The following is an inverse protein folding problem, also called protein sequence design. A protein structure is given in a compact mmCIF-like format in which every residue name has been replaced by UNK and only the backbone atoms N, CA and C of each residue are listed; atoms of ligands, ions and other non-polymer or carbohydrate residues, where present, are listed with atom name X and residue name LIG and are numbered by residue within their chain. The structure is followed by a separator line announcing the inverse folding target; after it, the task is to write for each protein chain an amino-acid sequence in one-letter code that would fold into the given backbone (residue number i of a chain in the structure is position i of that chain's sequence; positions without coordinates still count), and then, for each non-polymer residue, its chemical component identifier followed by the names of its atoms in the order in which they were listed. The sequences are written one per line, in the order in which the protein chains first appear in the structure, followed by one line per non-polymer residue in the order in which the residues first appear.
data_IF_556342326460
#
_entry.id   IF_556342326460
#
_cell.length_a   1.000
_cell.length_b   1.000
_cell.length_c   1.000
_cell.angle_alpha   90.00
_cell.angle_beta   90.00
_cell.angle_gamma   90.00
#
_symmetry.space_group_name_H-M   'P 1'
#
loop_
_entity.id
_entity.type
_entity.pdbx_description
1 polymer ?
#
# COMPACT_ATOMS: atom_id res chain seq x y z
N UNK A 1 1.19 -5.47 -6.42
CA UNK A 1 0.83 -4.26 -7.98
C UNK A 1 1.12 -4.79 -8.95
N UNK A 2 -0.09 -4.25 -9.39
CA UNK A 2 -0.07 -4.62 -11.43
C UNK A 2 0.17 -3.61 -12.01
N UNK A 3 1.24 -3.02 -12.91
CA UNK A 3 1.00 -1.83 -13.86
C UNK A 3 0.88 -2.37 -14.87
N UNK A 4 -0.18 -1.56 -15.72
CA UNK A 4 -0.49 -1.77 -17.04
C UNK A 4 -0.18 -0.19 -18.02
N UNK A 5 0.54 -0.26 -19.04
CA UNK A 5 1.15 1.48 -19.20
C UNK A 5 1.26 0.79 -20.70
N UNK A 6 1.53 2.11 -21.13
CA UNK A 6 1.76 2.12 -23.04
C UNK A 6 3.10 2.45 -22.83
N UNK A 7 3.68 1.67 -23.83
CA UNK A 7 5.49 1.86 -23.94
C UNK A 7 5.62 2.83 -24.51
N UNK A 8 6.16 3.74 -24.76
CA UNK A 8 6.11 5.62 -25.87
C UNK A 8 6.86 5.24 -26.86
N UNK A 9 8.08 4.21 -26.66
CA UNK A 9 8.76 3.84 -27.94
C UNK A 9 7.95 3.59 -29.00
N UNK A 10 7.31 2.05 -28.35
CA UNK A 10 6.21 1.51 -29.87
C UNK A 10 4.94 1.24 -29.75
N UNK A 11 4.45 2.31 -28.74
CA UNK A 11 2.92 2.19 -28.77
C UNK A 11 2.11 1.19 -27.92
N UNK A 12 3.18 0.11 -27.39
CA UNK A 12 2.60 -1.88 -27.39
C UNK A 12 2.37 -1.33 -25.99
N UNK A 13 1.09 -2.25 -25.29
CA UNK A 13 0.63 -1.52 -24.09
C UNK A 13 1.70 -3.20 -23.19
N UNK A 14 2.27 -2.42 -22.42
CA UNK A 14 3.61 -3.34 -21.19
C UNK A 14 2.67 -3.88 -20.03
N UNK A 15 2.93 -4.99 -19.26
CA UNK A 15 2.54 -5.59 -17.93
C UNK A 15 3.63 -5.45 -17.23
N UNK A 16 3.94 -4.33 -16.34
CA UNK A 16 5.24 -4.84 -15.06
C UNK A 16 4.43 -5.01 -13.91
N UNK A 17 5.15 -5.24 -13.09
CA UNK A 17 4.70 -5.90 -11.34
C UNK A 17 6.03 -5.11 -10.36
N UNK A 18 5.23 -4.20 -9.18
CA UNK A 18 6.29 -4.27 -8.12
C UNK A 18 6.23 -5.73 -7.70
N UNK A 19 7.45 -5.49 -6.73
CA UNK A 19 8.00 -6.77 -5.39
C UNK A 19 6.01 -6.51 -4.71
N UNK A 20 5.88 -7.86 -4.28
CA UNK A 20 4.56 -8.42 -3.83
C UNK A 20 4.08 -7.77 -2.37
N UNK A 21 3.14 -7.31 -2.17
CA UNK A 21 2.83 -6.58 -1.43
C UNK A 21 1.98 -7.79 -0.09
N UNK A 22 2.22 -7.73 0.75
CA UNK A 22 2.03 -8.72 1.97
C UNK A 22 1.13 -7.76 2.77
N UNK A 23 0.20 -8.13 3.55
CA UNK A 23 -1.04 -7.36 4.16
C UNK A 23 -1.74 -8.86 5.08
N UNK A 24 -1.96 -7.40 6.52
CA UNK A 24 -2.90 -8.45 7.46
C UNK A 24 -4.11 -7.62 7.60
N UNK A 25 -5.39 -8.18 7.16
CA UNK A 25 -6.87 -7.77 7.17
C UNK A 25 -7.46 -7.59 8.80
N UNK A 26 -8.56 -7.53 9.13
CA UNK A 26 -8.67 -7.58 10.60
C UNK A 26 -10.30 -6.83 10.35
N UNK A 27 -11.00 -8.10 10.46
CA UNK A 27 -12.21 -7.28 10.52
C UNK A 27 -12.90 -6.64 9.41
N UNK A 28 -12.14 -7.23 8.01
CA UNK A 28 -12.59 -6.70 6.94
C UNK A 28 -12.00 -5.23 6.41
N UNK A 29 -10.72 -4.51 7.41
CA UNK A 29 -9.86 -3.41 6.88
C UNK A 29 -8.60 -4.02 6.85
N UNK A 30 -7.86 -3.69 6.53
CA UNK A 30 -6.07 -3.58 6.24
C UNK A 30 -5.83 -2.66 7.52
N UNK A 31 -4.88 -3.68 8.59
CA UNK A 31 -4.17 -2.75 9.32
C UNK A 31 -3.50 -2.25 9.15
N UNK A 32 -2.30 -3.21 8.19
CA UNK A 32 -0.96 -3.24 8.10
C UNK A 32 -0.24 -3.71 6.84
N UNK A 33 0.30 -3.07 6.08
CA UNK A 33 0.58 -4.07 4.60
C UNK A 33 2.27 -3.87 4.85
N UNK A 34 3.12 -4.51 3.62
CA UNK A 34 4.68 -4.73 3.94
C UNK A 34 4.99 -4.92 2.28
N UNK A 35 6.50 -4.40 1.77
CA UNK A 35 7.20 -4.92 0.74
C UNK A 35 8.38 -5.09 1.00
N UNK A 36 9.38 -5.68 0.35
CA UNK A 36 8.36 -7.02 -0.50
C UNK A 36 8.05 -8.12 0.74
N UNK A 37 6.96 -8.94 0.44
CA UNK A 37 6.28 -9.88 0.86
C UNK A 37 7.32 -11.50 0.47
N UNK A 38 7.86 -12.00 1.10
CA UNK A 38 8.71 -12.76 0.78
C UNK A 38 8.15 -14.28 0.51
N UNK A 39 8.35 -14.58 -0.78
CA UNK A 39 7.49 -15.59 -1.51
C UNK A 39 8.64 -16.57 -1.94
N UNK A 40 8.44 -18.09 -1.90
CA UNK A 40 9.12 -18.91 -3.09
C UNK A 40 9.17 -18.56 -4.57
N UNK A 41 10.26 -18.80 -5.40
CA UNK A 41 10.03 -18.62 -6.36
C UNK A 41 9.20 -18.72 -7.34
N UNK A 42 8.33 -20.25 -7.21
CA UNK A 42 7.58 -20.75 -7.85
C UNK A 42 6.01 -20.25 -7.47
N UNK A 43 5.81 -19.37 -6.26
CA UNK A 43 4.76 -18.61 -6.07
C UNK A 43 4.78 -17.38 -6.57
N UNK A 44 5.99 -16.74 -6.66
CA UNK A 44 6.28 -15.38 -7.24
C UNK A 44 5.92 -15.13 -8.20
N UNK A 45 6.43 -16.60 -9.57
CA UNK A 45 6.01 -16.51 -11.11
C UNK A 45 4.76 -16.66 -11.40
N UNK A 46 4.32 -17.69 -9.93
CA UNK A 46 2.58 -18.02 -10.36
C UNK A 46 1.34 -16.79 -9.81
N UNK A 47 2.00 -16.47 -9.11
CA UNK A 47 1.69 -14.77 -8.69
C UNK A 47 0.87 -13.53 -10.19
N UNK A 48 2.81 -13.48 -10.46
CA UNK A 48 2.58 -12.66 -11.44
C UNK A 48 1.89 -13.36 -13.01
N UNK A 49 1.96 -14.54 -12.95
CA UNK A 49 1.38 -15.10 -14.03
C UNK A 49 0.03 -15.20 -13.90
N UNK A 50 -0.81 -15.08 -13.09
CA UNK A 50 -2.19 -14.85 -12.62
C UNK A 50 -2.85 -13.34 -12.44
N UNK A 51 -1.71 -12.36 -12.22
CA UNK A 51 -2.09 -10.86 -12.36
C UNK A 51 -1.95 -10.71 -13.62
N UNK A 52 -1.06 -11.08 -14.22
CA UNK A 52 -0.94 -10.81 -15.53
C UNK A 52 -2.13 -11.29 -16.43
N UNK A 53 -2.75 -12.28 -16.45
CA UNK A 53 -3.71 -12.67 -17.21
C UNK A 53 -5.08 -12.07 -16.64
N UNK A 54 -5.07 -11.65 -15.58
CA UNK A 54 -7.04 -11.02 -14.77
C UNK A 54 -6.86 -9.64 -15.85
N UNK A 55 -5.64 -8.80 -15.24
CA UNK A 55 -4.97 -7.58 -15.70
C UNK A 55 -5.42 -7.30 -17.38
N UNK A 56 -4.78 -8.53 -17.76
CA UNK A 56 -4.90 -8.21 -19.68
C UNK A 56 -6.44 -9.20 -19.97
N UNK A 57 -6.93 -9.57 -19.24
CA UNK A 57 -8.27 -9.63 -19.90
C UNK A 57 -9.53 -8.79 -19.21
N UNK A 58 -9.17 -7.90 -18.54
CA UNK A 58 -9.78 -6.47 -17.95
C UNK A 58 -9.77 -5.70 -18.66
N UNK A 59 -8.21 -5.51 -19.58
CA UNK A 59 -8.22 -4.23 -20.70
C UNK A 59 -7.64 -3.17 -19.53
N UNK A 60 -7.42 -2.08 -20.63
CA UNK A 60 -6.92 -0.80 -20.21
C UNK A 60 -5.38 -0.40 -19.03
N UNK A 61 -5.48 0.62 -19.05
CA UNK A 61 -3.86 1.15 -18.45
C UNK A 61 -4.42 1.52 -17.17
N UNK A 62 -2.88 1.85 -16.25
CA UNK A 62 -3.04 1.73 -14.59
C UNK A 62 -2.78 0.90 -13.92
N UNK A 63 -2.66 1.25 -12.62
CA UNK A 63 -2.02 0.22 -11.37
C UNK A 63 -3.58 -0.50 -11.08
N UNK A 64 -3.60 -1.81 -11.53
CA UNK A 64 -4.30 -2.77 -10.54
C UNK A 64 -3.80 -3.58 -8.95
N UNK A 65 -4.71 -3.69 -8.33
CA UNK A 65 -4.49 -3.97 -6.85
C UNK A 65 -4.85 -5.46 -7.25
N UNK A 66 -4.33 -6.49 -7.33
CA UNK A 66 -4.48 -8.13 -7.78
C UNK A 66 -4.49 -8.65 -6.17
N UNK A 67 -5.49 -9.24 -5.79
CA UNK A 67 -5.71 -9.40 -4.41
C UNK A 67 -5.35 -11.05 -4.37
N UNK A 68 -4.43 -11.81 -3.95
CA UNK A 68 -4.08 -13.66 -3.85
C UNK A 68 -4.10 -13.86 -2.73
N UNK A 69 -4.20 -15.15 -2.19
CA UNK A 69 -3.74 -16.31 -1.16
C UNK A 69 -2.43 -17.05 -2.00
N UNK A 70 -1.51 -16.90 -0.57
CA UNK A 70 -0.30 -17.76 -1.10
C UNK A 70 -0.28 -18.75 0.37
N UNK A 71 -0.19 -20.37 -0.27
CA UNK A 71 0.18 -21.55 0.74
C UNK A 71 1.38 -22.04 -0.11
N UNK A 72 2.30 -22.10 0.46
CA UNK A 72 3.80 -22.60 0.13
C UNK A 72 3.86 -21.67 -1.27
N UNK A 73 3.78 -22.88 -2.52
CA UNK A 73 4.23 -22.70 -3.63
C UNK A 73 2.43 -22.25 -4.38
N UNK A 74 1.21 -22.52 -3.91
CA UNK A 74 -0.31 -22.24 -4.10
C UNK A 74 -0.15 -21.13 -4.50
N UNK A 75 -1.06 -20.37 -5.50
CA UNK A 75 -1.60 -19.46 -5.60
C UNK A 75 -2.94 -18.66 -5.79
N UNK A 76 -3.80 -18.42 -5.23
CA UNK A 76 -4.80 -18.24 -5.71
C UNK A 76 -5.79 -17.04 -5.66
N UNK A 77 -6.50 -17.18 -6.94
CA UNK A 77 -7.00 -15.25 -6.70
C UNK A 77 -8.30 -14.85 -6.18
N UNK A 78 -8.43 -13.87 -5.54
CA UNK A 78 -9.29 -13.55 -4.58
C UNK A 78 -10.06 -12.38 -5.50
N UNK A 79 -9.45 -11.21 -5.63
CA UNK A 79 -10.42 -10.16 -5.98
C UNK A 79 -9.09 -8.90 -7.37
N UNK A 80 -10.02 -8.53 -7.48
CA UNK A 80 -8.96 -7.21 -8.38
C UNK A 80 -9.44 -5.97 -8.00
N UNK A 81 -8.82 -4.88 -7.80
CA UNK A 81 -8.95 -3.70 -7.66
C UNK A 81 -8.42 -2.66 -8.89
N UNK A 82 -9.16 -2.54 -9.90
CA UNK A 82 -8.42 -1.92 -11.30
C UNK A 82 -8.34 -0.04 -10.94
N UNK A 83 -7.71 -0.06 -9.89
CA UNK A 83 -6.96 1.14 -9.09
C UNK A 83 -6.29 1.32 -8.34
N UNK A 84 -5.66 2.28 -7.54
CA UNK A 84 -4.94 1.97 -6.43
C UNK A 84 -5.19 1.49 -5.67
N UNK A 85 -4.90 0.72 -4.51
CA UNK A 85 -5.10 0.08 -3.89
C UNK A 85 -4.47 0.28 -2.10
N UNK A 86 -5.18 -0.17 -1.09
CA UNK A 86 -5.01 0.54 0.36
C UNK A 86 -3.56 0.10 0.97
N UNK A 87 -3.66 -1.01 0.67
CA UNK A 87 -2.42 -1.90 1.26
C UNK A 87 -1.58 -1.38 0.33
N UNK A 88 -1.49 -0.70 -0.61
CA UNK A 88 -0.26 0.04 -1.81
C UNK A 88 0.10 1.23 -1.62
N UNK A 89 -0.43 1.67 0.17
CA UNK A 89 0.22 2.99 0.76
C UNK A 89 1.79 2.83 0.99
N UNK A 90 1.66 1.44 1.13
CA UNK A 90 3.74 1.28 1.64
C UNK A 90 4.83 2.03 0.28
N UNK A 91 4.03 1.86 -0.85
CA UNK A 91 4.94 2.21 -2.02
C UNK A 91 5.05 3.37 -1.72
N UNK A 92 4.26 4.54 -0.95
CA UNK A 92 5.04 6.10 -0.68
C UNK A 92 6.05 5.83 -0.15
N UNK A 93 6.85 5.21 0.28
CA UNK A 93 7.97 5.28 0.51
C UNK A 93 9.03 3.84 0.07
N UNK A 94 8.30 2.94 -0.01
CA UNK A 94 9.16 1.53 -0.61
C UNK A 94 9.74 1.18 -1.70
N UNK A 95 8.80 2.15 -2.88
CA UNK A 95 9.03 2.66 -4.01
C UNK A 95 9.63 3.71 -4.80
N UNK A 96 10.74 3.86 -5.91
CA UNK A 96 10.98 5.02 -6.40
C UNK A 96 9.70 5.75 -6.71
N UNK A 97 8.57 5.35 -7.08
CA UNK A 97 7.06 6.08 -7.74
C UNK A 97 5.86 5.26 -7.44
N UNK A 98 5.38 6.12 -6.22
CA UNK A 98 4.44 5.52 -5.28
C UNK A 98 3.01 4.72 -6.22
N UNK A 99 2.20 4.28 -5.96
CA UNK A 99 1.41 3.51 -6.63
C UNK A 99 0.09 4.64 -7.32
N UNK A 100 -0.12 5.51 -6.81
CA UNK A 100 -0.42 6.73 -7.11
C UNK A 100 0.19 7.32 -8.43
N UNK A 101 1.36 7.87 -8.50
CA UNK A 101 2.62 8.27 -9.48
C UNK A 101 2.15 7.05 -10.70
N UNK A 102 2.02 5.79 -10.46
CA UNK A 102 2.43 4.75 -11.86
C UNK A 102 0.99 4.90 -11.95
N UNK A 103 0.12 4.50 -11.32
CA UNK A 103 -1.74 4.91 -12.17
C UNK A 103 -1.15 5.90 -12.93
N UNK A 104 -1.05 7.40 -12.22
CA UNK A 104 -1.20 8.18 -12.88
C UNK A 104 -0.11 8.74 -14.43
N UNK A 105 0.89 8.29 -14.27
CA UNK A 105 1.62 7.90 -15.44
C UNK A 105 1.02 6.49 -16.39
N UNK A 106 0.83 5.75 -15.85
CA UNK A 106 0.31 4.49 -16.82
C UNK A 106 -1.34 5.84 -17.74
N UNK A 107 -1.98 6.06 -17.04
CA UNK A 107 -2.98 6.92 -17.57
C UNK A 107 -2.81 7.78 -18.56
N UNK A 108 -1.80 8.38 -18.38
CA UNK A 108 -1.30 9.79 -19.63
C UNK A 108 -0.42 9.37 -20.28
N UNK A 109 -0.06 8.00 -20.25
CA UNK A 109 0.69 7.76 -21.59
C UNK A 109 2.47 7.95 -21.14
N UNK A 110 2.84 8.21 -19.44
CA UNK A 110 4.08 8.64 -19.38
C UNK A 110 5.17 7.41 -18.95
N UNK A 111 6.12 7.19 -19.59
CA UNK A 111 6.80 6.44 -18.54
C UNK A 111 7.19 6.15 -17.03
N UNK A 112 6.71 4.45 -16.73
CA UNK A 112 6.44 3.95 -15.69
C UNK A 112 7.62 2.81 -15.24
N UNK A 113 7.80 2.79 -13.87
CA UNK A 113 9.25 1.91 -13.65
C UNK A 113 8.11 1.38 -12.31
N UNK A 114 8.69 0.26 -11.78
CA UNK A 114 8.16 -0.33 -10.65
C UNK A 114 9.24 -0.73 -9.72
N UNK A 115 10.56 -0.15 -9.57
CA UNK A 115 11.63 -0.25 -9.12
C UNK A 115 11.29 0.18 -7.44
N UNK A 116 11.45 -1.35 -6.10
CA UNK A 116 11.51 -1.09 -4.97
C UNK A 116 13.03 -0.19 -4.84
N UNK A 117 12.81 0.69 -4.02
CA UNK A 117 13.77 1.68 -3.59
C UNK A 117 14.17 1.21 -2.36
N UNK A 118 13.26 0.55 -1.17
CA UNK A 118 13.51 0.30 -0.07
C UNK A 118 12.63 -0.60 1.02
N UNK A 119 12.80 -1.71 1.29
CA UNK A 119 11.94 -2.11 2.45
C UNK A 119 11.46 -1.37 3.28
N UNK A 120 9.48 -1.60 2.96
CA UNK A 120 8.51 -0.60 3.78
C UNK A 120 7.87 -1.72 4.28
N UNK A 121 6.92 -0.71 4.84
CA UNK A 121 6.03 -1.02 5.81
C UNK A 121 4.89 -0.10 6.25
N UNK A 122 3.49 0.18 5.98
CA UNK A 122 2.91 0.98 6.80
C UNK A 122 1.78 0.45 7.93
N UNK A 123 1.31 1.14 8.61
CA UNK A 123 0.11 1.10 9.56
C UNK A 123 -0.65 2.23 9.82
N UNK A 124 -1.96 1.31 10.03
CA UNK A 124 -3.09 1.94 9.91
C UNK A 124 -3.08 3.41 11.30
N UNK A 125 -3.78 4.42 11.21
CA UNK A 125 -3.79 5.03 12.12
C UNK A 125 -5.53 5.64 12.34
N UNK A 126 -6.15 4.99 13.47
CA UNK A 126 -7.57 4.70 13.86
C UNK A 126 -8.37 6.16 14.48
N UNK A 127 -9.17 6.71 13.93
CA UNK A 127 -10.24 7.53 15.22
C UNK A 127 -10.18 7.05 16.04
N UNK A 128 -10.09 5.82 16.96
CA UNK A 128 -9.95 5.67 18.57
C UNK A 128 -11.20 5.81 19.02
N UNK A 129 -11.12 5.25 20.58
CA UNK A 129 -12.58 5.64 21.83
C UNK A 129 -12.45 7.08 22.13
N UNK A 130 -11.27 7.81 22.09
CA UNK A 130 -11.14 9.44 22.75
C UNK A 130 -11.58 10.49 21.95
N UNK A 131 -11.98 10.13 20.97
CA UNK A 131 -13.20 11.66 19.91
C UNK A 131 -14.37 11.67 20.39
N UNK A 132 -15.37 10.08 20.52
CA UNK A 132 -16.42 10.08 20.70
C UNK A 132 -16.62 10.24 19.16
N UNK A 133 -17.89 9.35 18.96
CA UNK A 133 -18.50 8.65 18.21
C UNK A 133 -19.04 10.30 17.56
N UNK A 134 -18.45 10.58 15.80
CA UNK A 134 -18.93 11.44 14.79
C UNK A 134 -18.35 12.98 15.43
N UNK A 135 -17.58 13.11 16.48
CA UNK A 135 -16.75 14.25 16.73
C UNK A 135 -16.41 14.95 15.50
N UNK A 136 -16.69 16.51 15.07
CA UNK A 136 -16.41 17.47 14.37
C UNK A 136 -14.88 17.92 15.33
N UNK A 137 -14.38 18.59 14.06
CA UNK A 137 -12.97 19.64 14.51
C UNK A 137 -11.91 18.58 14.85
N UNK A 138 -11.35 17.68 13.83
CA UNK A 138 -10.54 16.49 14.56
C UNK A 138 -8.85 17.02 14.37
N UNK A 139 -8.44 16.85 15.30
CA UNK A 139 -7.16 16.79 15.23
C UNK A 139 -6.28 15.72 15.59
N UNK A 140 -4.81 16.57 15.73
CA UNK A 140 -3.52 15.17 15.85
C UNK A 140 -2.57 15.39 16.69
N UNK A 141 -2.63 14.84 18.40
CA UNK A 141 -1.32 14.86 18.85
C UNK A 141 -0.71 13.42 18.95
N UNK A 142 0.53 13.84 19.44
CA UNK A 142 2.01 13.00 19.33
C UNK A 142 2.62 12.98 17.79
N UNK A 143 2.18 13.14 16.73
CA UNK A 143 2.86 13.72 15.47
C UNK A 143 4.54 14.15 15.60
N UNK A 144 4.74 14.70 16.49
CA UNK A 144 6.33 15.10 16.73
C UNK A 144 7.11 13.68 16.83
N UNK A 145 6.31 12.42 18.43
CA UNK A 145 6.90 11.78 18.62
C UNK A 145 6.75 10.67 17.66
N UNK A 146 5.48 10.85 17.10
CA UNK A 146 5.33 9.45 15.63
C UNK A 146 6.61 9.91 14.89
N UNK A 147 6.91 10.68 14.06
CA UNK A 147 7.95 11.53 13.65
C UNK A 147 9.06 11.44 13.70
N UNK A 148 9.61 11.14 14.85
CA UNK A 148 11.14 10.68 15.45
C UNK A 148 11.32 9.33 15.33
N UNK A 149 10.16 8.78 14.83
CA UNK A 149 10.63 6.25 14.80
C UNK A 149 11.26 6.97 13.61
N UNK A 150 12.52 6.69 13.47
CA UNK A 150 13.60 6.50 12.42
C UNK A 150 12.97 6.21 11.06
N UNK A 151 13.37 6.95 10.28
CA UNK A 151 12.67 6.59 8.31
C UNK A 151 11.28 6.42 8.58
N UNK A 152 10.59 6.67 9.40
CA UNK A 152 8.89 6.96 9.22
C UNK A 152 8.67 8.22 8.66
N UNK A 153 7.45 8.37 8.05
CA UNK A 153 6.59 9.46 8.08
C UNK A 153 5.15 9.52 8.09
N UNK A 154 4.32 10.07 8.06
CA UNK A 154 2.72 10.06 8.28
C UNK A 154 2.06 10.55 6.97
N UNK A 155 0.65 10.08 6.70
CA UNK A 155 -0.21 10.71 5.94
C UNK A 155 -1.59 10.70 6.62
N UNK A 156 -1.89 11.72 7.05
CA UNK A 156 -3.34 12.05 7.88
C UNK A 156 -4.06 12.45 6.85
N UNK A 157 -5.71 12.29 6.93
CA UNK A 157 -6.27 12.24 5.56
C UNK A 157 -7.28 13.39 5.82
N UNK A 158 -7.53 14.41 6.65
CA UNK A 158 -8.09 15.63 7.33
C UNK A 158 -9.28 15.27 6.60
N UNK A 159 -10.17 13.67 7.70
CA UNK A 159 -11.72 13.58 7.13
C UNK A 159 -12.35 14.24 8.69
N UNK A 160 -13.11 15.44 8.08
CA UNK A 160 -13.69 16.18 9.23
C UNK A 160 -14.08 15.49 10.76
N UNK A 161 -14.41 14.17 10.74
CA UNK A 161 -14.92 13.49 11.19
C UNK A 161 -13.84 12.11 11.64
N UNK A 162 -14.40 11.42 13.07
CA UNK A 162 -13.75 10.98 13.61
C UNK A 162 -14.86 9.66 14.10
N UNK A 163 -14.53 8.40 13.81
CA UNK A 163 -14.85 7.20 14.79
C UNK A 163 -14.27 6.37 14.62
N UNK A 164 -14.68 5.15 15.72
CA UNK A 164 -14.00 4.47 16.49
C UNK A 164 -12.37 3.62 15.37
N UNK A 165 -13.39 3.18 14.40
CA UNK A 165 -12.91 2.80 13.22
C UNK A 165 -12.60 2.92 12.12
N UNK A 166 -12.78 4.12 11.91
CA UNK A 166 -12.53 5.10 10.88
C UNK A 166 -10.89 5.58 10.53
N UNK A 167 -10.66 4.74 9.37
CA UNK A 167 -8.87 4.70 9.38
C UNK A 167 -8.77 6.46 9.05
N UNK A 168 -8.09 7.18 9.76
CA UNK A 168 -8.00 8.62 10.08
C UNK A 168 -6.58 9.14 9.18
N UNK A 169 -5.45 8.28 9.43
CA UNK A 169 -4.09 8.47 8.72
C UNK A 169 -3.41 7.11 8.46
N UNK A 170 -2.31 7.02 8.27
CA UNK A 170 -1.25 5.62 7.86
C UNK A 170 0.07 6.39 8.58
N UNK A 171 0.66 5.34 9.13
CA UNK A 171 2.07 5.93 9.51
C UNK A 171 2.71 4.54 8.44
N UNK A 172 3.96 5.59 7.34
CA UNK A 172 4.68 4.56 6.95
C UNK A 172 6.07 4.46 7.01
N UNK A 173 6.99 3.07 6.81
CA UNK A 173 8.06 3.63 7.53
C UNK A 173 8.61 2.29 6.28
N UNK A 174 10.44 2.95 6.41
CA UNK A 174 11.28 2.20 5.34
C UNK A 174 12.51 1.65 6.71
N UNK A 175 12.90 0.63 5.97
CA UNK A 175 14.27 0.05 7.07
C UNK A 175 15.25 -0.94 5.97
N UNK A 176 16.65 -1.72 6.73
CA UNK A 176 16.91 -2.64 5.93
C UNK A 176 16.42 -3.90 5.67
N UNK A 177 15.34 -4.21 6.43
CA UNK A 177 14.63 -5.33 6.34
C UNK A 177 12.63 -5.16 6.91
N UNK A 178 12.19 -5.99 6.44
CA UNK A 178 10.97 -5.53 6.16
C UNK A 178 10.41 -5.51 7.93
N UNK A 179 10.98 -6.91 8.19
CA UNK A 179 10.93 -6.97 9.94
C UNK A 179 10.60 -5.82 10.78
N UNK A 180 11.98 -5.12 10.78
CA UNK A 180 12.01 -3.53 11.10
C UNK A 180 11.49 -3.12 10.91
N UNK A 181 11.05 -2.59 9.42
CA UNK A 181 10.32 -1.55 8.61
C UNK A 181 8.35 -1.40 9.20
N UNK A 182 8.08 -2.83 9.47
CA UNK A 182 6.86 -3.06 10.13
C UNK A 182 6.85 -2.40 11.68
N UNK A 183 7.99 -2.69 12.62
CA UNK A 183 7.89 -2.72 13.67
C UNK A 183 7.42 -1.12 13.56
N UNK A 184 8.77 -0.26 12.76
CA UNK A 184 8.83 1.16 12.67
C UNK A 184 7.53 1.95 12.11
N UNK A 185 6.35 1.28 11.76
CA UNK A 185 5.39 1.81 11.14
C UNK A 185 4.29 1.55 12.35
N UNK A 186 4.33 0.53 13.07
CA UNK A 186 3.30 0.37 13.92
C UNK A 186 3.84 1.34 15.26
N UNK A 187 4.95 1.27 15.97
CA UNK A 187 5.24 2.44 16.46
C UNK A 187 5.02 3.93 16.43
N UNK A 188 4.84 4.32 15.14
CA UNK A 188 4.89 5.16 14.34
C UNK A 188 3.52 5.71 14.47
N UNK A 189 2.77 5.05 13.85
CA UNK A 189 1.37 5.08 14.44
C UNK A 189 0.71 4.71 15.61
N UNK A 190 1.19 4.32 16.67
CA UNK A 190 0.53 3.70 17.52
C UNK A 190 1.07 5.03 18.29
N UNK A 191 2.09 6.11 18.37
CA UNK A 191 2.61 7.40 18.58
C UNK A 191 1.41 8.36 18.23
N UNK A 192 0.47 8.53 17.52
CA UNK A 192 -0.62 9.35 17.16
C UNK A 192 -1.96 9.02 17.31
N UNK A 193 -2.54 10.03 18.68
CA UNK A 193 -3.81 9.71 18.75
C UNK A 193 -4.30 11.10 18.00
N UNK A 194 -5.92 10.72 18.13
CA UNK A 194 -7.07 11.25 17.30
C UNK A 194 -7.56 12.06 18.17
N UNK A 195 -7.72 13.47 18.40
CA UNK A 195 -8.10 14.55 19.44
C UNK A 195 -9.32 15.62 18.91
N UNK A 196 -9.62 16.09 19.53
CA UNK A 196 -11.08 17.32 19.53
C UNK A 196 -9.98 18.60 19.80
#
# INVERSE_FOLDING_TARGET
LTVRSVDPDTGAIRTDFCEPIGHRQERGDYVESWQPQVMTQDAYDSARSVAARITGALGGVGVFGVELFVRGVDVYFSEVSPRPHDTGLVTLRSQVLSEFEMHARAVLGLPVVTTMASPGASAVIYGGDGVGDGAEGVGFAGVARALAVPESDLRLFGKPSATEFRRMGVAVATAEDVETARERARDAASRVTVVR
#
